data_IF_571323328693
#
_entry.id   IF_571323328693
#
_cell.length_a   1.000
_cell.length_b   1.000
_cell.length_c   1.000
_cell.angle_alpha   90.00
_cell.angle_beta   90.00
_cell.angle_gamma   90.00
#
_symmetry.space_group_name_H-M   'P 1'
#
loop_
_entity.id
_entity.type
_entity.pdbx_description
1 polymer ?
#
# COMPACT_ATOMS: atom_id res chain seq x y z
N UNK A 1 -58.81 -24.23 -32.34
CA UNK A 1 -58.44 -23.21 -31.02
C UNK A 1 -56.75 -23.09 -30.64
N UNK A 2 -56.31 -21.86 -31.33
CA UNK A 2 -55.39 -21.20 -30.83
C UNK A 2 -54.81 -21.56 -29.21
N UNK A 3 -53.72 -22.03 -29.23
CA UNK A 3 -52.68 -21.24 -29.67
C UNK A 3 -51.14 -21.59 -28.44
N UNK A 4 -49.95 -21.39 -28.72
CA UNK A 4 -48.36 -21.25 -28.26
C UNK A 4 -47.22 -21.53 -28.41
N UNK A 5 -46.70 -21.39 -28.93
CA UNK A 5 -45.63 -20.23 -28.64
C UNK A 5 -43.94 -21.24 -28.93
N UNK A 6 -43.37 -20.94 -29.68
CA UNK A 6 -41.35 -20.74 -29.11
C UNK A 6 -40.83 -21.69 -28.73
N UNK A 7 -39.34 -21.51 -29.02
CA UNK A 7 -38.24 -22.10 -28.86
C UNK A 7 -37.42 -21.99 -29.77
N UNK A 8 -36.74 -21.03 -30.77
CA UNK A 8 -35.41 -20.23 -30.75
C UNK A 8 -34.69 -20.80 -31.76
N UNK A 9 -34.21 -19.73 -32.12
CA UNK A 9 -33.03 -20.22 -32.92
C UNK A 9 -31.74 -20.11 -32.86
N UNK A 10 -30.94 -21.13 -33.20
CA UNK A 10 -29.32 -21.16 -32.57
C UNK A 10 -28.82 -19.47 -33.36
N UNK A 11 -28.11 -19.00 -31.97
CA UNK A 11 -27.74 -17.95 -32.39
C UNK A 11 -25.59 -18.36 -31.85
N UNK A 12 -24.99 -18.87 -32.74
CA UNK A 12 -23.84 -18.74 -32.82
C UNK A 12 -23.02 -16.87 -32.31
N UNK A 13 -22.91 -17.28 -30.85
CA UNK A 13 -22.42 -15.81 -30.17
C UNK A 13 -20.86 -16.07 -30.68
N UNK A 14 -20.19 -15.13 -31.83
CA UNK A 14 -18.72 -15.19 -32.08
C UNK A 14 -17.51 -15.22 -30.85
N UNK A 15 -16.95 -15.88 -30.46
CA UNK A 15 -15.51 -15.69 -29.78
C UNK A 15 -15.20 -15.00 -30.41
N UNK A 16 -15.51 -13.50 -29.53
CA UNK A 16 -14.84 -12.09 -29.86
C UNK A 16 -14.32 -11.45 -28.37
N UNK A 17 -12.72 -11.90 -28.87
CA UNK A 17 -12.12 -10.41 -28.03
C UNK A 17 -11.87 -10.76 -26.69
N UNK A 18 -10.73 -12.11 -26.13
CA UNK A 18 -9.98 -11.94 -24.55
C UNK A 18 -8.93 -11.70 -24.74
N UNK A 19 -8.33 -11.60 -26.28
CA UNK A 19 -6.94 -10.59 -26.48
C UNK A 19 -6.85 -8.63 -26.14
N UNK A 20 -8.07 -8.55 -25.41
CA UNK A 20 -7.94 -6.99 -25.27
C UNK A 20 -8.03 -6.54 -23.75
N UNK A 21 -7.76 -7.36 -22.53
CA UNK A 21 -7.67 -6.77 -21.81
C UNK A 21 -6.03 -6.45 -21.26
N UNK A 22 -5.45 -6.70 -22.33
CA UNK A 22 -3.84 -7.07 -21.64
C UNK A 22 -2.70 -5.41 -21.87
N UNK A 23 -4.05 -5.16 -22.41
CA UNK A 23 -3.56 -3.29 -23.04
C UNK A 23 -3.82 -1.92 -22.13
N UNK A 24 -3.93 -2.56 -20.77
CA UNK A 24 -4.18 -1.40 -19.88
C UNK A 24 -3.70 -1.57 -18.89
N UNK A 25 -2.28 -1.87 -19.13
CA UNK A 25 -1.43 -2.04 -18.27
C UNK A 25 -0.61 -0.31 -18.22
N UNK A 26 -0.98 0.13 -16.45
CA UNK A 26 -0.74 1.34 -15.86
C UNK A 26 0.44 1.34 -16.25
N UNK A 27 1.29 2.75 -17.57
CA UNK A 27 2.95 2.95 -17.56
C UNK A 27 3.48 2.63 -17.01
N UNK A 28 5.10 1.38 -16.46
CA UNK A 28 5.96 1.52 -15.89
C UNK A 28 5.58 1.69 -14.51
N UNK A 29 5.27 0.47 -13.91
CA UNK A 29 5.69 0.66 -12.39
C UNK A 29 7.44 1.09 -11.71
N UNK A 30 7.38 2.15 -11.12
CA UNK A 30 8.42 2.30 -10.91
C UNK A 30 8.87 1.57 -9.33
N UNK A 31 9.94 0.44 -9.52
CA UNK A 31 9.93 -0.32 -7.93
C UNK A 31 10.95 0.19 -7.44
N UNK A 32 11.20 0.84 -6.07
CA UNK A 32 12.09 1.46 -5.44
C UNK A 32 11.61 1.78 -3.70
N UNK A 33 12.46 1.19 -3.55
CA UNK A 33 12.49 1.26 -2.25
C UNK A 33 13.06 2.45 -1.61
N UNK A 34 12.26 3.60 -0.31
CA UNK A 34 12.99 4.67 0.05
C UNK A 34 13.59 4.61 1.15
N UNK A 35 14.40 4.87 1.13
CA UNK A 35 15.24 4.98 2.59
C UNK A 35 15.41 6.02 3.21
N UNK A 36 15.21 5.94 4.42
CA UNK A 36 15.34 7.16 5.23
C UNK A 36 16.70 7.19 6.32
N UNK A 37 17.57 7.65 6.33
CA UNK A 37 18.89 8.11 7.23
C UNK A 37 19.36 9.19 7.48
N UNK A 38 20.39 9.07 8.32
CA UNK A 38 21.65 10.37 8.45
C UNK A 38 21.21 11.00 9.70
N UNK A 39 19.92 10.76 10.54
CA UNK A 39 20.02 11.35 11.90
C UNK A 39 18.74 12.73 12.14
N UNK A 40 17.99 12.74 11.38
CA UNK A 40 17.72 13.58 10.72
C UNK A 40 15.93 13.38 10.54
N UNK A 41 15.07 14.48 11.67
CA UNK A 41 13.09 14.40 11.23
C UNK A 41 13.01 14.78 10.13
N UNK A 42 12.20 13.87 9.58
CA UNK A 42 11.37 13.74 7.77
C UNK A 42 9.70 14.25 8.25
N UNK A 43 9.39 14.99 8.01
CA UNK A 43 7.48 15.31 7.97
C UNK A 43 7.32 15.03 6.26
N UNK A 44 5.81 14.54 6.54
CA UNK A 44 5.08 14.10 4.99
C UNK A 44 3.89 14.39 5.67
N UNK A 45 3.13 15.55 4.84
CA UNK A 45 1.81 14.99 4.42
C UNK A 45 1.02 14.27 4.21
N UNK A 46 1.41 13.25 3.33
CA UNK A 46 1.13 11.65 2.59
C UNK A 46 2.61 10.88 2.22
N UNK A 47 2.42 9.85 2.56
CA UNK A 47 3.29 8.92 1.51
C UNK A 47 2.39 8.21 0.48
N UNK A 48 3.28 8.55 -0.91
CA UNK A 48 3.06 8.20 -2.28
C UNK A 48 2.86 6.75 -2.12
N UNK A 49 1.94 5.94 -3.20
CA UNK A 49 1.53 4.21 -3.22
C UNK A 49 3.64 4.35 -3.69
N UNK A 50 3.78 2.88 -3.07
CA UNK A 50 5.17 2.66 -3.80
C UNK A 50 4.28 0.84 -3.87
N UNK A 51 5.65 0.43 -4.84
CA UNK A 51 5.24 -0.68 -5.44
C UNK A 51 6.61 -1.21 -5.60
N UNK A 52 6.65 -2.18 -4.87
CA UNK A 52 8.59 -2.84 -4.69
C UNK A 52 8.70 -4.19 -5.27
N UNK A 53 9.38 -4.89 -6.11
CA UNK A 53 9.89 -5.90 -6.23
C UNK A 53 9.63 -7.18 -5.37
N UNK A 54 9.71 -8.23 -5.67
CA UNK A 54 9.18 -9.46 -4.65
C UNK A 54 10.75 -9.28 -3.67
N UNK A 55 10.10 -9.13 -2.42
CA UNK A 55 11.46 -8.89 -1.42
C UNK A 55 11.86 -7.69 -0.86
N UNK A 56 11.29 -6.68 -1.95
CA UNK A 56 11.93 -5.44 -1.32
C UNK A 56 10.79 -4.61 -0.48
N UNK A 57 11.21 -3.70 0.60
CA UNK A 57 10.18 -3.03 1.47
C UNK A 57 10.26 -1.37 0.61
N UNK A 58 8.70 -1.15 1.07
CA UNK A 58 8.46 0.16 0.60
C UNK A 58 9.18 1.35 1.13
N UNK A 59 8.94 1.09 2.39
CA UNK A 59 10.40 2.11 3.06
C UNK A 59 11.01 1.87 4.17
N UNK A 60 12.41 2.12 4.61
CA UNK A 60 13.11 1.81 5.26
C UNK A 60 13.83 2.88 5.72
N UNK A 61 13.82 2.55 7.34
CA UNK A 61 13.79 3.92 8.43
C UNK A 61 15.15 3.17 8.85
N UNK A 62 16.09 4.01 9.28
CA UNK A 62 17.39 3.49 9.88
C UNK A 62 18.47 4.42 10.71
N UNK A 63 18.99 4.24 11.07
CA UNK A 63 20.52 4.94 12.29
C UNK A 63 18.99 5.75 13.36
N UNK A 64 19.94 6.05 14.41
CA UNK A 64 19.29 6.76 15.89
C UNK A 64 19.11 8.40 15.30
N UNK A 65 18.05 8.66 15.63
CA UNK A 65 17.35 10.18 15.57
C UNK A 65 16.87 10.04 13.94
N UNK A 66 17.01 9.22 13.14
CA UNK A 66 16.18 9.35 11.62
C UNK A 66 14.68 9.38 12.41
N UNK A 67 13.76 10.11 12.05
CA UNK A 67 12.39 10.33 12.56
C UNK A 67 11.21 10.22 11.14
N UNK A 68 10.63 9.52 10.58
CA UNK A 68 9.91 10.21 9.81
C UNK A 68 8.41 10.24 10.58
N UNK A 69 8.17 11.34 9.98
CA UNK A 69 6.13 11.83 10.57
C UNK A 69 5.15 11.62 8.95
N UNK A 70 4.35 10.68 9.27
CA UNK A 70 3.25 11.05 8.43
C UNK A 70 2.02 11.10 9.13
N UNK A 71 1.88 12.82 8.41
CA UNK A 71 0.44 13.15 8.96
C UNK A 71 -0.55 13.15 7.63
N UNK A 72 -1.78 12.27 7.95
CA UNK A 72 -2.30 11.78 6.98
C UNK A 72 -3.97 12.58 6.81
N UNK A 73 -3.69 13.73 7.95
CA UNK A 73 -4.73 14.79 7.71
C UNK A 73 -4.21 16.00 7.63
N UNK A 74 -4.89 16.81 6.57
CA UNK A 74 -4.13 17.99 6.37
C UNK A 74 -4.98 19.22 7.07
N UNK A 75 -4.89 19.39 7.36
CA UNK A 75 -5.53 21.31 8.24
C UNK A 75 -5.37 22.47 7.18
N UNK A 76 -6.15 22.83 6.55
CA UNK A 76 -6.16 23.85 5.61
C UNK A 76 -7.17 24.91 5.47
N UNK A 77 -6.89 25.96 6.67
CA UNK A 77 -7.68 26.66 7.21
C UNK A 77 -8.60 26.07 8.24
N UNK A 78 -10.04 25.97 8.01
CA UNK A 78 -10.75 25.53 9.11
C UNK A 78 -11.47 24.62 8.43
N UNK A 79 -10.85 24.05 7.23
CA UNK A 79 -10.91 22.26 6.74
C UNK A 79 -9.85 21.00 6.92
N UNK A 80 -10.22 20.23 7.51
CA UNK A 80 -9.47 19.39 7.88
C UNK A 80 -9.98 18.24 6.59
N UNK A 81 -8.80 17.87 5.24
CA UNK A 81 -9.01 16.57 4.46
C UNK A 81 -8.26 15.19 5.13
N UNK A 82 -8.85 14.85 5.23
CA UNK A 82 -8.05 13.63 5.27
C UNK A 82 -7.08 12.82 3.94
N UNK A 83 -5.87 13.06 4.26
CA UNK A 83 -4.90 12.35 2.72
C UNK A 83 -4.55 10.63 3.16
N UNK A 84 -4.82 10.29 2.40
CA UNK A 84 -4.88 8.75 2.27
C UNK A 84 -3.03 8.15 2.26
N UNK A 85 -2.90 7.98 2.91
CA UNK A 85 -1.13 7.66 2.67
C UNK A 85 -1.32 6.34 2.77
N UNK A 86 -1.41 5.72 1.83
CA UNK A 86 -1.99 4.56 1.04
C UNK A 86 -0.46 4.15 0.69
N UNK A 87 0.59 3.14 1.37
CA UNK A 87 1.55 2.73 1.68
C UNK A 87 1.36 0.55 0.40
N UNK A 88 1.25 0.62 -0.23
CA UNK A 88 1.39 -0.56 -1.15
C UNK A 88 2.56 -1.46 -1.67
N UNK A 89 2.77 -2.50 -1.06
CA UNK A 89 3.94 -3.65 -1.56
C UNK A 89 3.12 -5.00 -2.26
N UNK A 90 4.28 -5.12 -3.21
CA UNK A 90 3.80 -6.40 -3.54
C UNK A 90 4.98 -7.16 -3.37
N UNK A 91 5.15 -8.49 -2.48
CA UNK A 91 5.88 -9.80 -2.38
C UNK A 91 5.69 -10.62 -1.28
N UNK A 92 5.94 -11.55 -1.13
CA UNK A 92 6.12 -12.30 -0.16
C UNK A 92 6.24 -11.85 1.64
N UNK A 93 7.54 -11.28 0.93
CA UNK A 93 8.48 -11.10 2.17
C UNK A 93 8.64 -9.29 2.61
N UNK A 94 7.66 -8.86 1.45
CA UNK A 94 8.01 -7.17 1.93
C UNK A 94 7.25 -6.07 2.35
N UNK A 95 7.69 -5.81 3.78
CA UNK A 95 6.97 -4.58 4.63
C UNK A 95 7.29 -3.49 4.10
N UNK A 96 5.99 -2.82 4.27
CA UNK A 96 5.41 -1.57 3.46
C UNK A 96 6.33 -0.62 4.81
N UNK A 97 6.81 -0.96 5.91
CA UNK A 97 8.08 0.17 6.83
C UNK A 97 8.64 -1.11 7.09
N UNK A 98 10.03 -1.14 7.20
CA UNK A 98 11.23 -1.89 7.64
C UNK A 98 12.05 -0.24 8.69
N UNK A 99 11.66 -0.75 9.81
CA UNK A 99 12.16 0.35 11.14
C UNK A 99 13.15 -0.48 11.60
N UNK A 100 14.77 -0.33 11.81
CA UNK A 100 16.00 -0.39 11.85
C UNK A 100 16.83 0.61 13.05
N UNK A 101 17.93 0.08 13.22
CA UNK A 101 18.95 0.53 14.13
C UNK A 101 18.76 1.75 14.53
N UNK A 102 17.64 1.59 15.71
CA UNK A 102 16.81 2.79 16.23
C UNK A 102 16.46 3.70 15.47
N UNK A 103 16.33 3.71 14.39
CA UNK A 103 14.91 4.61 13.50
C UNK A 103 13.38 5.11 14.54
N UNK A 104 12.84 5.29 13.99
CA UNK A 104 11.56 6.28 14.61
C UNK A 104 10.50 6.25 13.32
N UNK A 105 9.84 5.65 13.79
CA UNK A 105 7.89 6.45 12.46
C UNK A 105 7.08 6.51 13.42
N UNK A 106 6.37 8.09 13.07
CA UNK A 106 5.41 8.64 13.66
C UNK A 106 4.33 8.27 12.42
N UNK A 107 2.81 7.71 13.06
CA UNK A 107 2.02 7.74 11.96
C UNK A 107 0.64 8.76 12.44
N UNK A 108 -0.01 9.91 12.13
CA UNK A 108 -0.74 10.33 12.38
C UNK A 108 -2.08 10.43 11.25
N UNK A 109 -2.95 9.73 11.72
CA UNK A 109 -4.53 9.74 11.03
C UNK A 109 -4.43 9.26 9.43
N UNK A 110 -3.29 8.36 9.72
CA UNK A 110 -2.87 7.64 8.21
C UNK A 110 -3.45 6.12 7.87
N UNK A 111 -3.88 5.79 6.42
CA UNK A 111 -4.07 4.72 6.49
C UNK A 111 -3.07 3.80 5.64
N UNK A 112 -2.84 2.85 6.21
CA UNK A 112 -1.72 1.54 5.70
C UNK A 112 -2.19 0.39 4.77
N UNK A 113 -1.91 0.39 3.89
CA UNK A 113 -2.80 -0.82 2.77
C UNK A 113 -2.01 -1.65 2.25
N UNK A 114 -1.62 -2.61 2.71
CA UNK A 114 -0.60 -3.44 1.84
C UNK A 114 -1.84 -4.69 0.55
N UNK A 115 -1.09 -5.56 0.02
CA UNK A 115 -2.05 -5.92 -0.95
C UNK A 115 -1.68 -7.43 -1.12
N UNK A 116 -0.41 -7.49 -1.15
CA UNK A 116 0.12 -8.96 -1.60
C UNK A 116 1.53 -9.66 -0.47
N UNK A 117 1.54 -8.69 0.68
CA UNK A 117 2.68 -8.62 1.17
C UNK A 117 1.93 -9.99 2.51
N UNK A 118 3.45 -10.61 2.89
CA UNK A 118 2.48 -11.32 4.40
C UNK A 118 3.13 -10.73 5.56
N UNK A 119 3.60 -9.59 5.81
CA UNK A 119 3.95 -8.37 6.42
C UNK A 119 4.02 -7.23 6.53
N UNK A 120 3.66 -5.96 7.07
CA UNK A 120 3.35 -4.90 7.16
C UNK A 120 4.29 -3.90 7.65
N UNK A 121 4.82 -4.37 8.85
CA UNK A 121 5.65 -3.54 9.73
C UNK A 121 6.92 -4.21 10.20
N UNK A 122 8.09 -3.90 10.22
CA UNK A 122 9.22 -4.57 11.20
C UNK A 122 9.77 -3.66 11.98
N UNK A 123 9.63 -3.87 13.37
CA UNK A 123 10.41 -2.87 14.11
C UNK A 123 11.30 -3.71 14.80
N UNK A 124 12.59 -3.27 14.80
CA UNK A 124 13.55 -4.66 14.86
C UNK A 124 14.91 -3.39 15.55
N UNK A 125 15.86 -3.59 16.19
CA UNK A 125 16.84 -3.57 16.43
C UNK A 125 17.02 -1.79 17.35
N UNK A 126 16.10 -1.87 18.47
CA UNK A 126 16.62 -0.37 18.61
C UNK A 126 14.97 0.19 18.33
N UNK A 127 14.21 0.06 17.03
CA UNK A 127 13.57 0.74 16.58
C UNK A 127 12.51 1.15 17.42
N UNK A 128 11.78 2.01 17.07
CA UNK A 128 10.38 2.24 17.34
C UNK A 128 9.15 2.87 16.51
N UNK A 129 7.80 2.53 16.41
CA UNK A 129 6.71 3.21 16.06
C UNK A 129 5.23 3.69 16.81
N UNK A 130 5.26 4.74 16.71
CA UNK A 130 4.05 5.76 16.94
C UNK A 130 3.12 5.90 16.04
N UNK A 131 2.17 4.76 16.76
CA UNK A 131 0.83 4.84 15.74
C UNK A 131 -0.79 5.33 16.35
N UNK A 132 -0.89 6.47 16.10
CA UNK A 132 -2.06 7.74 16.56
C UNK A 132 -3.28 7.76 15.47
N UNK A 133 -4.17 7.01 15.77
CA UNK A 133 -5.29 7.01 14.82
C UNK A 133 -5.35 6.81 13.25
N UNK A 134 -4.42 5.97 13.04
CA UNK A 134 -4.16 5.02 11.64
C UNK A 134 -5.09 3.77 11.65
N UNK A 135 -5.25 3.54 10.22
CA UNK A 135 -5.73 2.78 9.81
C UNK A 135 -5.43 1.36 9.02
N UNK A 136 -5.13 0.55 9.44
CA UNK A 136 -3.71 -0.27 9.35
C UNK A 136 -4.14 -2.00 8.54
N UNK A 137 -4.04 -2.19 7.56
CA UNK A 137 -4.77 -3.56 6.58
C UNK A 137 -3.70 -4.34 5.47
N UNK A 138 -4.10 -5.47 5.77
CA UNK A 138 -3.16 -6.07 5.12
C UNK A 138 -4.59 -7.34 3.86
N UNK A 139 -4.09 -7.10 2.41
CA UNK A 139 -5.19 -7.88 1.88
C UNK A 139 -4.97 -9.50 1.68
N UNK A 140 -3.81 -9.45 2.02
CA UNK A 140 -3.54 -11.46 2.14
C UNK A 140 -3.79 -11.96 3.48
N UNK A 141 -4.49 -13.34 3.02
CA UNK A 141 -4.61 -14.07 4.04
C UNK A 141 -3.03 -14.47 4.69
N UNK A 142 -3.52 -14.63 6.01
CA UNK A 142 -2.67 -15.04 7.09
C UNK A 142 -1.25 -13.88 7.18
N UNK A 143 -2.01 -12.76 6.98
CA UNK A 143 -0.66 -11.88 7.21
C UNK A 143 -0.95 -11.16 8.33
N UNK A 144 0.25 -10.71 8.81
CA UNK A 144 0.48 -10.17 10.42
C UNK A 144 0.86 -8.67 10.10
N UNK A 145 0.07 -7.81 10.63
CA UNK A 145 0.53 -6.42 10.91
C UNK A 145 1.43 -6.13 11.23
N UNK A 146 1.93 -6.41 12.33
CA UNK A 146 3.02 -5.88 12.93
C UNK A 146 3.96 -7.23 13.65
N UNK A 147 5.70 -7.45 13.32
CA UNK A 147 6.65 -8.11 13.22
C UNK A 147 7.80 -7.60 14.37
#
# INVERSE_FOLDING_TARGET
>A
MEEYRNGSRSFKRTLLSSAIFSLLLPSSVVLATTTFSGGNPTPFDYLTYSTTADGEHAYVITDANTIVTVDGEITLGEMTSPYLSVVSTTGNEAYAFNIINEGKLVLNYADVSTTNSGKTFNITTGASAEINNADISSGKQDSSVIY
#
